data_IF_694648686639
#
_entry.id   IF_694648686639
#
_cell.length_a   1.000
_cell.length_b   1.000
_cell.length_c   1.000
_cell.angle_alpha   90.00
_cell.angle_beta   90.00
_cell.angle_gamma   90.00
#
_symmetry.space_group_name_H-M   'P 1'
#
loop_
_entity.id
_entity.type
_entity.pdbx_description
1 polymer ?
#
# COMPACT_ATOMS: atom_id res chain seq x y z
N UNK A 1 7.89 1.58 36.88
CA UNK A 1 8.82 2.28 36.31
C UNK A 1 8.43 1.49 35.13
N UNK A 2 7.22 2.62 33.57
CA UNK A 2 7.37 1.88 32.63
C UNK A 2 7.67 2.65 31.84
N UNK A 3 8.26 3.87 31.95
CA UNK A 3 9.22 4.93 30.86
C UNK A 3 10.21 4.65 29.76
N UNK A 4 10.63 3.78 30.14
CA UNK A 4 11.86 2.85 28.81
C UNK A 4 11.17 2.46 27.44
N UNK A 5 9.79 2.00 27.81
CA UNK A 5 9.56 0.99 26.55
C UNK A 5 9.03 2.30 25.06
N UNK A 6 9.11 3.55 26.03
CA UNK A 6 8.41 4.59 25.23
C UNK A 6 9.64 5.33 24.30
N UNK A 7 11.16 5.14 24.88
CA UNK A 7 12.33 5.70 24.51
C UNK A 7 12.67 4.98 22.77
N UNK A 8 12.41 3.69 22.55
CA UNK A 8 12.62 3.35 21.27
C UNK A 8 11.97 2.72 20.21
N UNK A 9 10.33 3.18 20.39
CA UNK A 9 9.69 2.65 19.32
C UNK A 9 9.10 3.99 18.97
N UNK A 10 9.12 4.69 18.06
CA UNK A 10 8.83 5.96 17.35
C UNK A 10 7.40 6.21 17.63
N UNK A 11 6.98 7.30 18.46
CA UNK A 11 5.20 6.88 18.52
C UNK A 11 4.57 7.47 17.19
N UNK A 12 3.46 6.66 17.33
CA UNK A 12 2.32 7.53 16.37
C UNK A 12 2.57 8.52 15.65
N UNK A 13 2.62 9.79 16.38
CA UNK A 13 2.67 11.08 15.80
C UNK A 13 4.35 11.66 15.62
N UNK A 14 5.31 10.86 15.82
CA UNK A 14 6.40 11.18 15.02
C UNK A 14 6.29 10.33 13.50
N UNK A 15 6.01 9.13 13.60
CA UNK A 15 5.40 8.98 12.33
C UNK A 15 4.57 9.24 11.52
N UNK A 16 3.78 10.04 11.54
CA UNK A 16 2.78 11.06 11.43
C UNK A 16 4.09 12.20 10.61
N UNK A 17 4.44 12.70 11.49
CA UNK A 17 5.30 14.18 11.12
C UNK A 17 6.30 13.48 10.24
N UNK A 18 7.08 12.67 10.31
CA UNK A 18 8.25 12.16 9.26
C UNK A 18 7.52 11.94 7.85
N UNK A 19 6.34 10.92 8.12
CA UNK A 19 5.19 10.74 6.92
C UNK A 19 4.93 12.22 6.31
N UNK A 20 4.13 12.98 6.80
CA UNK A 20 4.41 14.69 6.03
C UNK A 20 5.18 14.98 5.64
N UNK A 21 6.73 14.89 6.24
CA UNK A 21 7.93 15.50 5.90
C UNK A 21 8.27 15.27 4.69
N UNK A 22 8.22 13.40 4.42
CA UNK A 22 8.52 13.22 3.51
C UNK A 22 7.57 13.24 2.15
N UNK A 23 6.11 13.22 2.69
CA UNK A 23 5.42 13.71 1.61
C UNK A 23 5.09 15.41 1.23
N UNK A 24 5.84 16.09 2.07
CA UNK A 24 6.24 17.36 1.29
C UNK A 24 7.37 17.23 0.23
N UNK A 25 8.85 16.73 0.20
CA UNK A 25 9.45 16.58 -0.19
C UNK A 25 9.18 15.96 -1.61
N UNK A 26 8.59 14.68 -1.65
CA UNK A 26 8.07 14.10 -2.28
C UNK A 26 6.67 14.28 -3.44
N UNK A 27 6.16 14.94 -2.78
CA UNK A 27 4.76 15.16 -2.89
C UNK A 27 4.43 13.90 -3.44
N UNK A 28 3.61 14.33 -4.94
CA UNK A 28 2.62 13.35 -5.61
C UNK A 28 3.53 12.06 -6.10
N UNK A 29 4.93 12.37 -5.85
CA UNK A 29 6.04 11.20 -6.86
C UNK A 29 5.98 9.89 -5.62
N UNK A 30 5.56 9.63 -4.23
CA UNK A 30 5.75 8.60 -3.18
C UNK A 30 4.84 7.64 -3.56
N UNK A 31 3.54 7.80 -3.73
CA UNK A 31 2.07 7.28 -4.09
C UNK A 31 2.62 6.41 -5.59
N UNK A 32 3.00 7.41 -6.30
CA UNK A 32 2.80 6.59 -7.65
C UNK A 32 4.35 6.06 -7.76
N UNK A 33 5.18 6.13 -7.22
CA UNK A 33 6.52 4.73 -6.82
C UNK A 33 6.03 3.79 -6.51
N UNK A 34 5.35 3.63 -5.17
CA UNK A 34 4.91 2.51 -4.31
C UNK A 34 3.86 1.71 -5.26
N UNK A 35 2.88 2.44 -5.93
CA UNK A 35 1.89 1.88 -7.14
C UNK A 35 2.77 0.81 -8.00
N UNK A 36 3.47 1.67 -9.07
CA UNK A 36 4.82 0.83 -9.95
C UNK A 36 5.04 -0.23 -9.20
N UNK A 37 5.90 0.06 -8.10
CA UNK A 37 6.66 -1.40 -7.25
C UNK A 37 6.03 -1.96 -7.06
N UNK A 38 4.99 -2.06 -6.07
CA UNK A 38 3.56 -3.21 -6.07
C UNK A 38 2.94 -3.85 -7.01
N UNK A 39 3.02 -3.54 -7.91
CA UNK A 39 2.33 -3.89 -9.27
C UNK A 39 3.19 -5.14 -9.95
N UNK A 40 5.02 -4.19 -9.91
CA UNK A 40 5.93 -5.36 -9.85
C UNK A 40 6.09 -6.61 -8.77
N UNK A 41 6.10 -6.23 -7.45
CA UNK A 41 6.27 -7.22 -6.76
C UNK A 41 5.10 -8.37 -6.81
N UNK A 42 3.64 -7.63 -7.16
CA UNK A 42 2.53 -8.87 -7.15
C UNK A 42 2.69 -9.86 -8.56
N UNK A 43 3.54 -8.86 -9.39
CA UNK A 43 3.13 -9.93 -10.58
C UNK A 43 4.98 -11.00 -10.50
N UNK A 44 5.71 -10.54 -9.78
CA UNK A 44 7.06 -11.28 -9.26
C UNK A 44 6.80 -12.36 -9.00
N UNK A 45 5.32 -12.47 -7.42
CA UNK A 45 4.72 -13.38 -6.51
C UNK A 45 4.09 -14.18 -7.15
N UNK A 46 3.00 -13.78 -8.32
CA UNK A 46 2.36 -14.62 -8.94
C UNK A 46 3.29 -15.54 -10.10
N UNK A 47 4.03 -14.75 -10.49
CA UNK A 47 4.97 -15.97 -11.54
C UNK A 47 5.82 -17.03 -10.43
N UNK A 48 6.38 -16.24 -9.29
CA UNK A 48 6.87 -17.31 -8.44
C UNK A 48 6.35 -18.31 -7.81
N UNK A 49 5.15 -17.90 -7.38
CA UNK A 49 3.85 -18.94 -7.16
C UNK A 49 3.31 -19.74 -8.15
N UNK A 50 3.36 -19.43 -9.68
CA UNK A 50 3.01 -20.14 -10.71
C UNK A 50 3.61 -21.21 -11.01
N UNK A 51 5.39 -20.69 -10.66
CA UNK A 51 6.26 -22.32 -10.99
C UNK A 51 5.87 -23.47 -9.54
N UNK A 52 5.11 -23.19 -8.52
CA UNK A 52 4.75 -23.99 -7.56
C UNK A 52 2.89 -24.77 -7.32
N UNK A 53 2.25 -24.09 -8.76
CA UNK A 53 0.68 -24.70 -8.60
C UNK A 53 0.25 -23.87 -9.84
N UNK A 54 -0.01 -25.05 -10.95
CA UNK A 54 -0.72 -24.90 -11.93
C UNK A 54 -2.15 -24.23 -11.27
N UNK A 55 -3.35 -23.99 -11.41
CA UNK A 55 -4.62 -23.69 -11.32
C UNK A 55 -4.34 -23.18 -9.68
N UNK A 56 -4.89 -21.47 -9.39
CA UNK A 56 -6.40 -21.09 -8.76
C UNK A 56 -6.90 -19.73 -9.37
N UNK A 57 -8.04 -19.22 -9.91
CA UNK A 57 -8.41 -18.40 -9.85
C UNK A 57 -8.47 -17.12 -8.82
N UNK A 58 -8.68 -15.98 -9.23
CA UNK A 58 -9.19 -14.73 -8.55
C UNK A 58 -8.98 -14.00 -7.45
N UNK A 59 -8.52 -12.57 -7.50
CA UNK A 59 -8.87 -11.68 -6.60
C UNK A 59 -8.60 -10.25 -7.65
N UNK A 60 -9.25 -9.93 -8.06
CA UNK A 60 -10.69 -9.07 -7.90
C UNK A 60 -10.22 -7.63 -6.82
N UNK A 61 -10.20 -6.55 -7.80
CA UNK A 61 -10.72 -5.22 -6.84
C UNK A 61 -10.37 -4.08 -7.95
N UNK A 62 -11.31 -3.97 -8.68
CA UNK A 62 -12.63 -2.71 -8.43
C UNK A 62 -11.91 -1.52 -8.25
N UNK A 63 -11.90 -0.69 -8.78
CA UNK A 63 -12.24 0.55 -8.85
C UNK A 63 -12.28 1.37 -9.69
N UNK A 64 -13.47 0.49 -9.74
CA UNK A 64 -14.48 2.00 -10.82
C UNK A 64 -15.68 1.54 -11.08
N UNK A 65 -16.35 1.06 -10.11
CA UNK A 65 -17.97 1.43 -9.69
C UNK A 65 -18.36 2.31 -8.66
N UNK A 66 -18.24 3.79 -9.45
CA UNK A 66 -19.05 4.38 -9.02
C UNK A 66 -20.34 4.20 -9.13
N UNK A 67 -21.13 4.22 -7.70
CA UNK A 67 -22.92 4.30 -7.70
C UNK A 67 -23.53 5.41 -8.04
N UNK A 68 -24.16 5.75 -9.06
CA UNK A 68 -24.91 6.79 -9.58
C UNK A 68 -26.02 6.35 -10.72
N UNK A 69 -27.28 5.66 -10.22
CA UNK A 69 -28.30 6.62 -10.53
C UNK A 69 -28.93 6.61 -12.15
N UNK A 70 -29.16 5.58 -13.08
CA UNK A 70 -30.49 5.86 -13.95
C UNK A 70 -31.62 6.24 -13.35
N UNK A 71 -31.78 7.21 -13.47
CA UNK A 71 -33.35 8.26 -13.36
C UNK A 71 -34.08 8.06 -14.61
N UNK A 72 -35.39 7.97 -14.79
CA UNK A 72 -36.09 7.02 -15.50
C UNK A 72 -37.13 8.61 -15.39
#
# INVERSE_FOLDING_TARGET
MQTLAFIGMPGHVELIVLLLIVLILFGKRLPTAMYSVGKSITEFKRGASEEGKDDSAEENEESSRTPEKQEN
#
